data_IF_180715958369
#
_entry.id   IF_180715958369
#
_cell.length_a   1.000
_cell.length_b   1.000
_cell.length_c   1.000
_cell.angle_alpha   90.00
_cell.angle_beta   90.00
_cell.angle_gamma   90.00
#
_symmetry.space_group_name_H-M   'P 1'
#
loop_
_entity.id
_entity.type
_entity.pdbx_description
1 polymer ?
#
# COMPACT_ATOMS: atom_id res chain seq x y z
N UNK A 1 -59.56 -14.83 2.49
CA UNK A 1 -60.59 -13.68 2.94
C UNK A 1 -60.42 -13.93 4.48
N UNK A 2 -60.71 -13.00 5.86
CA UNK A 2 -60.98 -11.70 5.44
C UNK A 2 -59.84 -10.62 6.13
N UNK A 3 -59.65 -9.96 5.85
CA UNK A 3 -58.58 -8.98 6.43
C UNK A 3 -59.35 -7.80 7.27
N UNK A 4 -59.22 -7.47 8.13
CA UNK A 4 -59.12 -6.38 9.42
C UNK A 4 -58.04 -5.73 9.86
N UNK A 5 -56.64 -4.96 9.24
CA UNK A 5 -56.84 -3.04 9.23
C UNK A 5 -57.35 -2.72 10.36
N UNK A 6 -56.00 -2.54 11.25
CA UNK A 6 -56.24 -1.58 12.44
C UNK A 6 -55.16 -0.46 12.12
N UNK A 7 -55.56 0.77 11.78
CA UNK A 7 -54.65 1.67 11.05
C UNK A 7 -54.69 2.88 11.62
N UNK A 8 -53.77 3.68 11.84
CA UNK A 8 -53.48 4.92 12.68
C UNK A 8 -53.73 5.28 14.03
N UNK A 9 -52.85 5.86 14.52
CA UNK A 9 -52.41 7.42 14.82
C UNK A 9 -51.07 7.67 15.35
N UNK A 10 -49.90 8.27 14.45
CA UNK A 10 -49.11 9.40 15.36
C UNK A 10 -49.47 10.19 15.97
N UNK A 11 -49.36 10.53 17.31
CA UNK A 11 -48.94 12.04 17.14
C UNK A 11 -47.08 12.68 17.76
N UNK A 12 -47.04 13.43 16.60
CA UNK A 12 -45.59 14.62 16.74
C UNK A 12 -45.32 14.54 18.57
N UNK A 13 -43.99 14.79 18.90
CA UNK A 13 -43.32 15.64 20.23
C UNK A 13 -42.12 16.00 19.63
N UNK A 14 -41.92 17.15 19.10
CA UNK A 14 -41.01 17.65 19.07
C UNK A 14 -40.15 17.92 20.09
N UNK A 15 -38.57 17.83 19.61
CA UNK A 15 -38.24 18.51 20.54
C UNK A 15 -36.25 19.22 19.97
N UNK A 16 -37.01 20.29 19.77
CA UNK A 16 -36.57 21.56 19.79
C UNK A 16 -36.05 22.05 20.74
N UNK A 17 -34.90 22.56 20.84
CA UNK A 17 -33.99 23.32 21.78
C UNK A 17 -32.57 23.11 21.74
N UNK A 18 -31.72 23.99 20.79
CA UNK A 18 -31.97 25.35 21.03
C UNK A 18 -30.46 25.66 19.79
N UNK A 19 -30.92 26.28 19.15
CA UNK A 19 -30.07 27.27 18.26
C UNK A 19 -29.97 28.98 18.96
N UNK A 20 -28.74 29.14 19.52
CA UNK A 20 -28.73 30.65 19.37
C UNK A 20 -27.79 31.07 19.04
N UNK A 21 -28.05 32.17 18.24
CA UNK A 21 -27.38 32.99 17.41
C UNK A 21 -27.44 33.79 17.92
N UNK A 22 -26.52 35.10 18.02
CA UNK A 22 -26.59 36.33 18.29
C UNK A 22 -25.48 37.16 19.01
N UNK A 23 -24.87 37.61 18.33
CA UNK A 23 -24.31 38.89 17.82
C UNK A 23 -24.22 39.77 18.70
N UNK A 24 -23.51 40.49 18.92
CA UNK A 24 -22.53 42.22 18.96
C UNK A 24 -21.88 42.55 19.66
N UNK A 25 -20.52 42.50 18.66
CA UNK A 25 -19.59 43.42 19.23
C UNK A 25 -19.28 44.51 17.47
N UNK A 26 -19.86 45.79 17.43
CA UNK A 26 -19.88 46.80 16.58
C UNK A 26 -19.10 47.85 17.89
N UNK A 27 -18.28 48.45 18.02
CA UNK A 27 -17.55 49.85 17.05
C UNK A 27 -16.16 49.84 16.95
N UNK A 28 -15.11 49.68 15.93
CA UNK A 28 -14.11 51.34 16.02
C UNK A 28 -13.20 50.58 14.60
N UNK A 29 -12.80 51.41 13.79
CA UNK A 29 -13.18 52.39 12.77
C UNK A 29 -12.09 52.51 11.85
N UNK A 30 -12.27 52.45 10.83
CA UNK A 30 -11.53 53.33 9.85
C UNK A 30 -9.79 52.89 10.32
N UNK A 31 -9.16 52.14 8.92
CA UNK A 31 -7.68 52.67 8.72
C UNK A 31 -7.60 51.70 7.26
N UNK A 32 -7.20 52.22 6.41
CA UNK A 32 -6.89 52.29 4.90
C UNK A 32 -5.64 50.92 4.55
N UNK A 33 -5.99 50.57 3.44
CA UNK A 33 -4.71 49.98 2.71
C UNK A 33 -4.49 48.22 2.70
N UNK A 34 -4.63 47.70 1.15
CA UNK A 34 -4.13 46.17 1.06
C UNK A 34 -5.33 45.36 1.06
N UNK A 35 -5.70 44.40 -0.22
CA UNK A 35 -6.35 43.42 0.22
C UNK A 35 -5.01 42.18 -0.09
N UNK A 36 -4.35 41.49 1.05
CA UNK A 36 -3.57 40.41 0.51
C UNK A 36 -4.35 39.58 1.41
N UNK A 37 -5.31 38.75 0.70
CA UNK A 37 -5.77 37.58 1.15
C UNK A 37 -5.54 36.99 0.37
N UNK A 38 -4.13 36.02 1.52
CA UNK A 38 -2.99 34.80 1.40
C UNK A 38 -4.36 33.76 1.06
N UNK A 39 -4.58 33.18 0.36
CA UNK A 39 -5.36 31.99 0.05
C UNK A 39 -4.28 31.32 0.31
N UNK A 40 -3.75 30.76 1.60
CA UNK A 40 -2.86 29.58 1.73
C UNK A 40 -4.37 28.06 1.25
N UNK A 41 -3.80 28.21 -0.10
CA UNK A 41 -4.34 26.85 -0.70
C UNK A 41 -3.38 25.77 -0.14
N UNK A 42 -4.07 25.24 0.94
CA UNK A 42 -3.41 23.44 1.60
C UNK A 42 -4.02 22.79 0.22
N UNK A 43 -2.93 22.88 -0.48
CA UNK A 43 -2.75 21.39 -1.53
C UNK A 43 -3.19 20.56 -0.58
N UNK A 44 -3.96 19.71 -0.84
CA UNK A 44 -4.64 18.77 -0.01
C UNK A 44 -3.37 17.73 -0.46
N UNK A 45 -2.06 17.29 -0.11
CA UNK A 45 -1.48 16.04 -0.47
C UNK A 45 -2.24 15.23 -0.27
N UNK A 46 -2.61 14.39 -0.98
CA UNK A 46 -3.16 13.16 -0.52
C UNK A 46 -2.15 12.35 0.19
N UNK A 47 -2.66 11.93 1.58
CA UNK A 47 -2.05 10.81 2.32
C UNK A 47 -1.26 9.75 1.35
N UNK A 48 0.06 10.11 1.41
CA UNK A 48 1.03 8.90 0.72
C UNK A 48 1.47 8.45 1.94
N UNK A 49 1.30 7.03 1.98
CA UNK A 49 2.33 6.64 2.94
C UNK A 49 3.55 6.57 3.38
N UNK A 50 4.77 6.94 1.92
CA UNK A 50 5.75 7.01 1.82
C UNK A 50 6.38 8.00 2.34
N UNK A 51 6.32 8.44 3.16
CA UNK A 51 7.17 9.49 4.22
C UNK A 51 8.30 9.01 4.65
N UNK A 52 9.38 10.09 4.81
CA UNK A 52 10.89 9.72 5.54
C UNK A 52 10.02 8.92 7.09
N UNK A 53 9.37 9.43 7.42
CA UNK A 53 8.85 8.94 9.08
C UNK A 53 8.16 7.49 9.01
N UNK A 54 7.78 6.91 7.96
CA UNK A 54 7.29 5.49 7.88
C UNK A 54 8.48 4.64 6.96
N UNK A 55 9.15 5.65 5.72
CA UNK A 55 10.52 4.57 5.63
C UNK A 55 11.32 4.20 6.26
N UNK A 56 11.66 5.03 7.44
CA UNK A 56 12.95 4.62 8.76
C UNK A 56 12.28 3.64 9.51
N UNK A 57 10.54 3.49 9.95
CA UNK A 57 10.11 2.37 10.60
C UNK A 57 10.81 1.16 9.80
N UNK A 58 10.14 1.09 7.98
CA UNK A 58 10.10 0.06 7.48
C UNK A 58 11.95 -0.14 7.64
N UNK A 59 12.30 0.85 7.41
CA UNK A 59 13.96 0.61 7.27
C UNK A 59 14.91 -0.40 8.56
N UNK A 60 13.90 -0.04 9.42
CA UNK A 60 14.53 -0.75 11.03
C UNK A 60 13.83 -1.78 11.32
N UNK A 61 12.72 -2.08 10.86
CA UNK A 61 12.16 -3.61 10.93
C UNK A 61 13.42 -4.53 9.87
N UNK A 62 12.91 -4.13 9.10
CA UNK A 62 13.59 -5.47 7.79
C UNK A 62 14.97 -5.83 8.26
N UNK A 63 16.03 -5.76 9.25
CA UNK A 63 16.85 -6.76 9.44
C UNK A 63 16.33 -7.64 10.69
N UNK A 64 15.01 -7.16 11.04
CA UNK A 64 14.44 -8.00 12.56
C UNK A 64 13.74 -8.89 11.43
N UNK A 65 12.84 -8.68 10.73
CA UNK A 65 12.11 -8.99 9.87
C UNK A 65 13.22 -10.49 8.60
N UNK A 66 13.97 -9.76 8.38
CA UNK A 66 15.45 -10.56 7.63
C UNK A 66 15.23 -11.74 8.36
N UNK A 67 15.44 -12.00 9.87
CA UNK A 67 15.62 -12.89 10.58
C UNK A 67 14.59 -14.09 11.45
N UNK A 68 13.20 -13.78 10.82
CA UNK A 68 12.46 -14.45 11.30
C UNK A 68 12.56 -15.98 10.56
N UNK A 69 12.62 -17.21 10.70
CA UNK A 69 12.82 -18.46 10.45
C UNK A 69 11.18 -18.31 9.67
N UNK A 70 11.00 -19.40 8.55
CA UNK A 70 9.86 -19.70 8.24
C UNK A 70 9.95 -21.38 8.20
N UNK A 71 8.98 -22.12 8.40
CA UNK A 71 8.96 -23.09 8.24
C UNK A 71 9.04 -23.94 6.94
N UNK A 72 8.21 -22.75 6.10
CA UNK A 72 7.84 -23.21 4.68
C UNK A 72 7.95 -22.10 3.70
N UNK A 73 9.78 -21.82 3.31
CA UNK A 73 10.17 -20.50 2.75
C UNK A 73 8.95 -20.98 0.71
N UNK A 74 8.79 -21.91 0.44
CA UNK A 74 8.24 -22.12 -0.86
C UNK A 74 6.67 -21.18 -0.68
N UNK A 75 6.22 -21.15 0.63
CA UNK A 75 5.07 -20.28 0.43
C UNK A 75 5.21 -18.97 0.41
N UNK A 76 6.05 -18.06 0.39
CA UNK A 76 6.59 -16.61 0.03
C UNK A 76 6.45 -16.79 -1.29
N UNK A 77 6.56 -17.42 -1.78
CA UNK A 77 7.34 -17.85 -3.40
C UNK A 77 5.33 -17.36 -4.02
N UNK A 78 4.73 -18.23 -3.71
CA UNK A 78 3.30 -17.99 -3.63
C UNK A 78 2.39 -17.30 -3.42
N UNK A 79 2.59 -16.23 -2.59
CA UNK A 79 1.73 -15.02 -2.46
C UNK A 79 1.32 -14.15 -3.55
N UNK A 80 0.13 -14.66 -3.96
CA UNK A 80 -0.28 -13.64 -5.07
C UNK A 80 -1.73 -12.32 -4.12
N UNK A 81 -1.00 -11.56 -4.83
CA UNK A 81 -1.53 -9.78 -4.47
C UNK A 81 -2.82 -10.16 -5.46
N UNK A 82 -3.79 -9.41 -4.90
CA UNK A 82 -5.35 -9.38 -5.58
C UNK A 82 -5.12 -7.49 -6.19
N UNK A 83 -5.95 -7.59 -7.61
CA UNK A 83 -6.00 -6.46 -8.05
C UNK A 83 -7.17 -5.08 -7.13
N UNK A 84 -6.65 -5.09 -5.79
CA UNK A 84 -7.74 -3.82 -5.39
C UNK A 84 -6.43 -3.27 -4.37
N UNK A 85 -6.96 -1.99 -4.04
CA UNK A 85 -6.37 -1.07 -3.33
C UNK A 85 -6.77 -1.30 -1.90
N UNK A 86 -7.23 -2.18 -1.44
CA UNK A 86 -7.76 -2.06 0.27
C UNK A 86 -6.65 -2.69 0.65
N UNK A 87 -5.80 -1.80 1.44
CA UNK A 87 -4.95 -2.69 1.98
C UNK A 87 -5.09 -3.30 3.71
N UNK A 88 -5.88 -3.25 4.25
CA UNK A 88 -6.47 -3.88 4.97
C UNK A 88 -6.83 -5.50 4.85
N UNK A 89 -7.24 -5.61 3.77
CA UNK A 89 -7.91 -6.53 3.22
C UNK A 89 -6.46 -7.54 2.75
N UNK A 90 -5.63 -6.77 1.60
CA UNK A 90 -4.28 -7.19 1.32
C UNK A 90 -3.57 -8.33 2.26
N UNK A 91 -3.57 -7.39 3.44
CA UNK A 91 -2.80 -7.92 4.46
C UNK A 91 -3.94 -8.87 4.99
N UNK A 92 -4.93 -9.13 5.58
CA UNK A 92 -5.76 -10.28 5.63
C UNK A 92 -5.48 -11.66 4.59
N UNK A 93 -5.64 -11.12 3.31
CA UNK A 93 -5.86 -12.05 2.42
C UNK A 93 -4.45 -12.73 2.03
N UNK A 94 -3.40 -11.80 2.15
CA UNK A 94 -1.41 -12.37 2.06
C UNK A 94 -1.46 -13.28 3.25
N UNK A 95 -1.81 -12.93 4.21
CA UNK A 95 -1.78 -13.62 6.01
C UNK A 95 -2.40 -15.48 5.54
N UNK A 96 -3.93 -15.50 5.20
CA UNK A 96 -4.51 -15.73 4.93
C UNK A 96 -3.20 -17.17 3.90
N UNK A 97 -2.68 -17.05 3.14
CA UNK A 97 -1.93 -17.64 2.08
C UNK A 97 -0.61 -18.09 2.52
N UNK A 98 -0.21 -17.59 3.61
CA UNK A 98 0.81 -18.11 4.91
C UNK A 98 0.46 -19.20 5.76
N UNK A 99 1.46 -20.33 5.97
CA UNK A 99 1.01 -21.79 6.66
C UNK A 99 2.30 -21.37 7.72
N UNK A 100 1.87 -21.62 9.16
CA UNK A 100 2.33 -21.72 10.52
C UNK A 100 2.12 -19.95 11.71
N UNK A 101 1.35 -20.45 12.15
CA UNK A 101 0.62 -19.32 12.79
C UNK A 101 2.14 -18.50 13.75
N UNK A 102 3.01 -19.25 13.96
CA UNK A 102 4.17 -18.85 15.03
C UNK A 102 4.95 -17.47 13.96
N UNK A 103 5.24 -18.24 12.68
CA UNK A 103 5.61 -17.18 11.94
C UNK A 103 4.98 -15.13 11.97
N UNK A 104 4.02 -15.64 11.57
CA UNK A 104 2.95 -14.30 11.72
C UNK A 104 2.78 -13.80 13.25
N UNK A 105 2.83 -14.13 14.18
CA UNK A 105 2.62 -13.89 15.59
C UNK A 105 4.24 -13.07 15.80
N UNK A 106 5.44 -13.40 15.23
CA UNK A 106 6.37 -13.52 15.14
C UNK A 106 6.41 -11.93 14.17
N UNK A 107 6.23 -11.71 12.96
CA UNK A 107 6.14 -11.05 11.81
C UNK A 107 5.42 -9.91 13.22
N UNK A 108 4.33 -10.06 13.16
CA UNK A 108 3.49 -9.04 14.31
C UNK A 108 3.50 -8.04 15.08
N UNK A 109 4.40 -9.37 16.04
CA UNK A 109 5.66 -8.57 17.21
C UNK A 109 6.53 -7.47 16.18
N UNK A 110 7.24 -7.91 15.78
CA UNK A 110 8.46 -7.42 15.19
C UNK A 110 7.95 -5.82 14.26
N UNK A 111 6.60 -6.11 13.46
CA UNK A 111 6.06 -4.90 12.57
C UNK A 111 5.51 -3.86 14.32
N UNK A 112 4.94 -4.46 15.41
CA UNK A 112 4.70 -3.70 16.61
C UNK A 112 5.77 -2.67 17.24
N UNK A 113 6.83 -3.31 17.38
CA UNK A 113 8.12 -2.58 17.89
C UNK A 113 8.47 -1.50 17.16
N UNK A 114 8.19 -1.75 15.74
CA UNK A 114 8.42 -0.46 15.02
C UNK A 114 7.43 0.62 14.07
N UNK A 115 6.40 -0.06 14.95
CA UNK A 115 5.05 1.04 15.24
C UNK A 115 4.64 1.10 13.68
N UNK A 116 4.46 -0.17 12.72
CA UNK A 116 3.96 -0.82 11.89
C UNK A 116 2.93 -1.63 12.24
N UNK A 117 2.06 -1.04 11.13
CA UNK A 117 0.37 -2.14 11.67
C UNK A 117 0.62 -3.17 10.08
N UNK A 118 -0.13 -4.18 10.21
CA UNK A 118 0.10 -4.93 9.12
C UNK A 118 -0.41 -4.39 7.60
N UNK A 119 -1.82 -3.63 7.77
CA UNK A 119 -2.38 -2.86 6.55
C UNK A 119 -1.04 -1.70 6.04
N UNK A 120 -0.53 -0.79 6.79
CA UNK A 120 0.88 -0.08 6.90
C UNK A 120 2.08 -0.30 6.19
N UNK A 121 2.12 -2.25 6.16
CA UNK A 121 3.61 -2.91 6.91
C UNK A 121 3.09 -2.77 4.70
N UNK A 122 2.34 -3.53 4.54
CA UNK A 122 1.73 -4.46 3.32
C UNK A 122 1.82 -3.22 2.30
N UNK A 123 1.22 -2.04 2.23
CA UNK A 123 1.10 -1.12 1.77
C UNK A 123 2.48 0.15 1.52
N UNK A 124 3.17 -0.40 2.89
CA UNK A 124 4.58 0.46 2.33
C UNK A 124 5.09 -0.55 1.65
N UNK A 125 5.58 -1.57 1.58
CA UNK A 125 5.97 -2.48 0.54
C UNK A 125 5.82 -2.37 -0.50
N UNK A 126 4.43 -2.87 -0.77
CA UNK A 126 4.21 -2.88 -2.18
C UNK A 126 4.24 -1.59 -3.16
N UNK A 127 3.90 -0.23 -2.31
CA UNK A 127 4.30 0.69 -3.02
C UNK A 127 5.68 0.94 -3.14
N UNK A 128 6.32 0.86 -2.23
CA UNK A 128 8.19 1.07 -2.37
C UNK A 128 8.88 0.16 -2.78
N UNK A 129 8.03 -1.04 -3.17
CA UNK A 129 8.98 -2.22 -4.27
C UNK A 129 8.39 -1.38 -5.64
N UNK A 130 7.59 -0.40 -6.20
CA UNK A 130 7.25 0.16 -7.25
C UNK A 130 8.37 0.16 -8.15
N UNK A 131 9.53 1.11 -8.01
CA UNK A 131 10.56 1.50 -8.66
C UNK A 131 11.40 0.27 -8.97
N UNK A 132 11.50 -0.49 -8.62
CA UNK A 132 11.94 -1.73 -8.87
C UNK A 132 11.27 -2.70 -9.86
N UNK A 133 9.71 -2.61 -9.83
CA UNK A 133 9.42 -2.98 -10.61
C UNK A 133 9.29 -2.62 -11.93
N UNK A 134 8.90 -1.26 -11.97
CA UNK A 134 9.30 -0.50 -13.15
C UNK A 134 10.55 0.07 -13.58
N UNK A 135 11.42 -0.60 -13.00
CA UNK A 135 12.55 -0.45 -13.95
C UNK A 135 12.47 -1.69 -14.45
N UNK A 136 12.63 -2.58 -14.02
CA UNK A 136 12.09 -4.00 -14.88
C UNK A 136 11.30 -4.23 -16.00
N UNK A 137 10.43 -3.49 -15.93
CA UNK A 137 9.36 -3.48 -17.64
C UNK A 137 9.91 -3.45 -18.97
N UNK A 138 11.16 -2.71 -19.30
CA UNK A 138 12.06 -2.46 -20.69
C UNK A 138 12.47 -4.24 -20.36
N UNK A 139 13.46 -4.52 -19.59
CA UNK A 139 13.86 -6.14 -19.64
C UNK A 139 13.32 -6.75 -20.26
N UNK A 140 11.56 -7.22 -19.42
CA UNK A 140 10.64 -8.01 -18.59
C UNK A 140 10.03 -7.98 -20.67
N UNK A 141 10.08 -7.02 -21.22
CA UNK A 141 9.48 -6.66 -22.65
C UNK A 141 10.16 -7.33 -23.59
N UNK A 142 11.78 -7.34 -23.22
CA UNK A 142 12.90 -7.99 -24.14
C UNK A 142 12.84 -9.25 -23.85
N UNK A 143 12.34 -9.83 -22.83
CA UNK A 143 12.52 -11.07 -22.45
C UNK A 143 11.51 -12.24 -22.85
N UNK A 144 10.13 -11.29 -22.98
CA UNK A 144 8.92 -11.48 -23.85
C UNK A 144 9.05 -12.26 -25.32
N UNK A 145 9.69 -11.45 -25.87
CA UNK A 145 10.21 -11.45 -27.57
C UNK A 145 11.33 -12.41 -27.46
N UNK A 146 12.28 -12.88 -26.22
CA UNK A 146 13.24 -13.52 -26.59
C UNK A 146 12.83 -15.17 -26.33
N UNK A 147 11.31 -15.31 -25.79
CA UNK A 147 11.02 -16.59 -25.36
C UNK A 147 10.77 -17.47 -26.48
N UNK A 148 10.49 -17.45 -27.71
CA UNK A 148 10.42 -18.68 -28.83
C UNK A 148 11.70 -19.04 -28.76
N UNK A 149 13.25 -18.31 -28.31
CA UNK A 149 14.65 -18.94 -28.93
C UNK A 149 15.01 -19.43 -27.48
N UNK A 150 13.65 -19.71 -26.59
CA UNK A 150 14.15 -20.46 -25.47
C UNK A 150 14.25 -22.16 -25.26
N UNK A 151 15.02 -22.62 -25.01
CA UNK A 151 14.08 -24.57 -25.10
C UNK A 151 13.25 -24.39 -24.07
N UNK A 152 12.52 -25.79 -24.13
CA UNK A 152 11.43 -25.68 -23.56
C UNK A 152 11.04 -25.36 -21.99
N UNK A 153 12.29 -26.28 -21.48
CA UNK A 153 12.11 -26.13 -19.84
C UNK A 153 12.21 -24.85 -19.28
N UNK A 154 13.18 -24.26 -19.74
CA UNK A 154 13.80 -22.42 -20.06
C UNK A 154 12.56 -21.91 -20.13
N UNK A 155 11.95 -22.03 -21.46
CA UNK A 155 10.84 -21.20 -21.84
C UNK A 155 9.83 -21.18 -20.71
N UNK A 156 9.02 -22.29 -20.11
CA UNK A 156 8.43 -22.50 -19.47
C UNK A 156 8.61 -21.89 -17.76
N UNK A 157 9.40 -21.65 -17.20
CA UNK A 157 10.06 -21.34 -16.38
C UNK A 157 10.11 -19.29 -16.44
N UNK A 158 10.87 -19.13 -17.48
CA UNK A 158 10.69 -17.80 -17.67
C UNK A 158 9.25 -17.39 -17.65
N UNK A 159 8.25 -17.72 -18.69
CA UNK A 159 7.36 -17.89 -19.01
C UNK A 159 5.98 -16.99 -17.13
N UNK A 160 6.50 -17.87 -16.31
CA UNK A 160 6.18 -17.87 -14.84
C UNK A 160 6.61 -16.78 -14.44
N UNK A 161 8.20 -16.83 -14.38
CA UNK A 161 8.43 -15.59 -13.76
C UNK A 161 8.59 -13.97 -14.27
N UNK A 162 7.92 -13.89 -15.97
CA UNK A 162 7.34 -12.72 -16.03
C UNK A 162 6.22 -12.59 -16.17
N UNK A 163 5.16 -13.65 -15.80
CA UNK A 163 3.47 -13.31 -15.72
C UNK A 163 3.60 -13.20 -14.14
N UNK A 164 4.00 -14.33 -13.12
CA UNK A 164 4.26 -13.01 -11.89
C UNK A 164 4.41 -11.76 -11.82
N UNK A 165 5.63 -11.40 -12.46
CA UNK A 165 6.67 -10.08 -12.22
C UNK A 165 5.22 -8.88 -12.94
N UNK A 166 4.33 -9.51 -14.12
CA UNK A 166 3.41 -8.63 -14.56
C UNK A 166 1.99 -8.79 -13.94
N UNK A 167 1.71 -9.45 -13.25
CA UNK A 167 0.54 -9.71 -12.18
C UNK A 167 0.81 -8.65 -10.79
N UNK A 168 2.11 -8.83 -10.44
CA UNK A 168 2.15 -7.65 -9.10
C UNK A 168 2.13 -6.14 -9.57
N UNK A 169 3.09 -6.18 -10.92
CA UNK A 169 2.56 -4.70 -11.82
C UNK A 169 1.37 -4.13 -11.86
N UNK A 170 0.58 -5.16 -12.01
CA UNK A 170 -0.64 -4.90 -12.36
C UNK A 170 -1.65 -4.97 -11.44
N UNK A 171 -1.26 -5.29 -10.21
CA UNK A 171 -1.83 -5.75 -8.54
C UNK A 171 -1.58 -4.12 -7.95
N UNK A 172 -0.53 -3.75 -8.17
CA UNK A 172 0.36 -2.23 -7.04
C UNK A 172 -0.29 -1.19 -7.94
N UNK A 173 -0.08 -1.01 -9.30
CA UNK A 173 0.46 -0.09 -10.05
C UNK A 173 -1.01 1.21 -10.26
N UNK A 174 -2.29 0.35 -10.58
CA UNK A 174 -3.50 1.24 -10.11
C UNK A 174 -3.87 1.59 -8.61
N UNK A 175 -2.92 1.32 -7.66
CA UNK A 175 -3.06 1.55 -6.42
C UNK A 175 -1.97 2.92 -6.25
N UNK A 176 -1.24 2.96 -7.14
CA UNK A 176 -0.48 4.42 -6.82
C UNK A 176 -1.28 5.79 -7.00
N UNK A 177 -1.07 6.65 -6.17
CA UNK A 177 -2.18 8.07 -6.08
C UNK A 177 -0.73 8.74 -6.96
N UNK A 178 -1.22 10.07 -7.31
CA UNK A 178 0.09 11.24 -7.33
C UNK A 178 0.74 11.55 -6.99
N UNK A 179 0.54 11.52 -5.39
CA UNK A 179 1.36 11.96 -4.19
C UNK A 179 2.37 11.16 -3.79
N UNK A 180 1.97 9.40 -4.07
CA UNK A 180 2.54 8.09 -4.25
C UNK A 180 3.49 8.31 -5.21
N UNK A 181 3.30 8.96 -6.23
CA UNK A 181 4.14 8.90 -7.46
C UNK A 181 5.06 10.18 -7.37
N UNK A 182 4.96 11.25 -6.25
CA UNK A 182 5.93 12.22 -6.34
C UNK A 182 7.14 11.46 -5.05
N UNK A 183 6.49 11.08 -3.87
CA UNK A 183 6.99 10.35 -3.05
C UNK A 183 8.30 9.44 -4.26
N UNK A 184 7.52 8.43 -4.66
CA UNK A 184 8.36 7.49 -4.98
C UNK A 184 9.55 7.43 -5.95
N UNK A 185 9.79 9.41 -6.30
CA UNK A 185 10.66 9.76 -7.45
C UNK A 185 11.71 10.79 -5.98
N UNK A 186 11.41 10.90 -5.12
CA UNK A 186 11.63 11.62 -3.68
C UNK A 186 12.72 10.44 -3.27
N UNK A 187 11.90 9.62 -2.76
CA UNK A 187 12.77 8.33 -2.38
C UNK A 187 13.20 6.97 -2.54
N UNK A 188 13.52 7.36 -4.54
CA UNK A 188 13.45 6.44 -5.75
C UNK A 188 15.14 5.29 -5.01
N UNK A 189 16.30 6.21 -4.75
CA UNK A 189 17.61 5.76 -3.88
C UNK A 189 17.25 5.07 -2.81
N UNK A 190 16.41 5.49 -2.00
CA UNK A 190 16.42 4.84 -0.14
C UNK A 190 15.51 3.75 -0.67
N UNK A 191 14.51 3.58 -1.79
CA UNK A 191 13.58 2.33 -1.95
C UNK A 191 14.46 1.03 -2.73
N UNK A 192 15.01 1.83 -3.40
CA UNK A 192 16.58 0.39 -4.05
C UNK A 192 17.10 -0.13 -3.21
N UNK A 193 17.93 1.13 -2.39
CA UNK A 193 18.91 0.27 -1.48
C UNK A 193 18.14 -0.45 -0.53
N UNK A 194 17.30 -0.62 0.35
CA UNK A 194 16.06 -1.30 0.80
C UNK A 194 15.85 -2.31 0.31
N UNK A 195 14.94 -2.74 -1.17
CA UNK A 195 14.97 -3.38 -1.76
C UNK A 195 15.71 -4.67 -1.95
N UNK A 196 17.31 -4.31 -1.61
CA UNK A 196 18.33 -5.33 -1.89
C UNK A 196 18.19 -5.73 -0.25
N UNK A 197 17.91 -5.16 0.63
CA UNK A 197 17.59 -6.10 1.79
C UNK A 197 16.00 -6.21 2.38
N UNK A 198 15.47 -6.66 1.32
CA UNK A 198 13.76 -7.27 1.75
C UNK A 198 13.91 -8.43 1.81
N UNK A 199 13.57 -9.69 3.12
CA UNK A 199 13.19 -10.89 2.93
C UNK A 199 12.55 -11.14 1.77
N UNK A 200 12.55 -12.71 0.57
CA UNK A 200 11.70 -12.69 -0.78
C UNK A 200 11.95 -11.81 -1.72
N UNK A 201 13.32 -10.93 -1.91
CA UNK A 201 13.77 -9.99 -3.51
C UNK A 201 12.65 -10.83 -4.42
N UNK A 202 12.75 -10.14 -5.60
CA UNK A 202 12.27 -10.39 -6.77
C UNK A 202 13.20 -11.03 -7.36
N UNK A 203 14.95 -10.88 -7.26
CA UNK A 203 16.19 -10.97 -7.84
C UNK A 203 16.63 -12.64 -6.72
N UNK A 204 15.63 -14.00 -7.66
CA UNK A 204 16.37 -15.47 -6.87
C UNK A 204 17.69 -14.86 -6.54
N UNK A 205 17.98 -15.21 -5.13
CA UNK A 205 19.08 -15.29 -4.14
C UNK A 205 20.28 -16.46 -5.24
N UNK A 206 19.87 -17.34 -6.11
CA UNK A 206 20.17 -17.84 -7.49
C UNK A 206 20.54 -17.17 -8.16
N UNK A 207 21.18 -16.29 -8.67
CA UNK A 207 22.11 -16.28 -10.15
C UNK A 207 22.99 -17.26 -10.31
N UNK A 208 22.93 -18.08 -9.14
CA UNK A 208 24.03 -19.47 -9.88
C UNK A 208 22.97 -20.09 -11.07
N UNK A 209 22.95 -19.49 -11.86
CA UNK A 209 22.71 -20.60 -13.34
C UNK A 209 23.77 -20.11 -14.53
N UNK A 210 25.08 -19.45 -14.18
CA UNK A 210 25.94 -19.62 -16.00
C UNK A 210 26.97 -20.39 -15.65
N UNK A 211 27.40 -21.42 -15.87
CA UNK A 211 28.57 -22.12 -16.31
C UNK A 211 28.99 -21.44 -17.56
#
# INVERSE_FOLDING_TARGET
>A
MELKHESYHQPLTTIRYLSMTKSLCRVISFCSLAPLLVVVAGTAWADTVLTDANLTKLEAALPALAKVEQDNVASLYQVRLQAHCNWSRHATEVRAQQEGQGYLDEVDRILAEHELTAPLFMELTAKGSWPVLDSMRPMLQVSRRALPFLPEPQRQQTVQVLDQTEHMTQAIGPCLTEADKVALQQHRGRLLAMASRMPGGLIPAKAELLP
#
